data_IF_721347485446
#
_entry.id   IF_721347485446
#
_cell.length_a   1.000
_cell.length_b   1.000
_cell.length_c   1.000
_cell.angle_alpha   90.00
_cell.angle_beta   90.00
_cell.angle_gamma   90.00
#
_symmetry.space_group_name_H-M   'P 1'
#
loop_
_entity.id
_entity.type
_entity.pdbx_description
1 polymer ?
#
# COMPACT_ATOMS: atom_id res chain seq x y z
N UNK A 1 14.75 1.26 -32.93
CA UNK A 1 16.14 2.36 -32.51
C UNK A 1 16.02 3.09 -31.97
N UNK A 2 16.02 3.14 -30.78
CA UNK A 2 16.56 4.66 -29.66
C UNK A 2 17.72 4.65 -29.40
N UNK A 3 18.34 5.49 -29.80
CA UNK A 3 19.42 6.33 -29.69
C UNK A 3 19.76 6.23 -28.62
N UNK A 4 20.33 6.10 -27.29
CA UNK A 4 20.99 6.96 -25.56
C UNK A 4 21.38 8.01 -25.60
N UNK A 5 20.89 9.04 -25.38
CA UNK A 5 21.82 10.01 -25.16
C UNK A 5 22.77 10.43 -24.51
N UNK A 6 24.13 11.15 -24.75
CA UNK A 6 25.23 10.95 -24.45
C UNK A 6 25.62 11.72 -23.02
N UNK A 7 25.17 11.60 -22.12
CA UNK A 7 25.30 12.15 -20.45
C UNK A 7 25.53 11.09 -20.23
N UNK A 8 25.86 9.68 -20.27
CA UNK A 8 26.81 8.47 -19.00
C UNK A 8 28.17 8.48 -19.27
N UNK A 9 28.59 9.46 -19.57
CA UNK A 9 29.96 9.44 -19.86
C UNK A 9 30.86 10.83 -19.01
N UNK A 10 31.59 10.50 -18.24
CA UNK A 10 32.22 11.20 -17.27
C UNK A 10 32.14 12.19 -16.17
N UNK A 11 32.44 11.92 -14.67
CA UNK A 11 32.37 12.65 -13.61
C UNK A 11 34.27 12.17 -13.34
N UNK A 12 35.33 12.48 -13.16
CA UNK A 12 36.68 12.32 -13.35
C UNK A 12 36.60 12.37 -11.66
N UNK A 13 37.64 11.19 -11.47
CA UNK A 13 38.29 10.70 -10.03
C UNK A 13 38.98 11.27 -9.26
N UNK A 14 38.33 12.50 -8.22
CA UNK A 14 39.29 13.12 -7.06
C UNK A 14 38.73 13.00 -5.31
N UNK A 15 39.45 12.30 -4.97
CA UNK A 15 39.20 12.43 -3.51
C UNK A 15 38.04 11.62 -2.36
N UNK A 16 38.32 10.86 -1.86
CA UNK A 16 38.45 10.57 -0.19
C UNK A 16 37.08 10.64 0.20
N UNK A 17 36.14 10.23 -0.44
CA UNK A 17 34.83 9.17 0.65
C UNK A 17 34.13 7.99 0.47
N UNK A 18 33.92 7.57 1.13
CA UNK A 18 33.58 5.79 0.68
C UNK A 18 32.95 5.76 0.28
N UNK A 19 31.56 5.08 -0.32
CA UNK A 19 30.93 4.84 -1.05
C UNK A 19 29.61 5.03 -0.76
N UNK A 20 29.11 6.41 -0.30
CA UNK A 20 27.60 6.70 -0.04
C UNK A 20 26.77 5.70 -0.68
N UNK A 21 26.36 4.87 -0.26
CA UNK A 21 25.67 4.15 -1.14
C UNK A 21 24.36 4.49 -1.45
N UNK A 22 24.14 5.29 -2.82
CA UNK A 22 22.63 5.39 -2.58
C UNK A 22 21.75 4.03 -3.44
N UNK A 23 21.37 3.79 -2.58
CA UNK A 23 20.58 2.45 -2.53
C UNK A 23 19.50 3.31 -3.59
N UNK A 24 19.42 2.33 -4.82
CA UNK A 24 18.11 2.66 -5.74
C UNK A 24 16.93 2.53 -4.92
N UNK A 25 16.61 4.13 -4.24
CA UNK A 25 15.28 3.91 -3.80
C UNK A 25 13.86 3.24 -3.95
N UNK A 26 13.82 2.96 -5.41
CA UNK A 26 13.06 2.15 -5.68
C UNK A 26 13.37 0.69 -5.92
N UNK A 27 13.47 -0.27 -5.03
CA UNK A 27 13.92 -1.27 -5.00
C UNK A 27 12.12 -2.17 -5.99
N UNK A 28 12.05 -2.36 -7.11
CA UNK A 28 11.26 -3.07 -7.34
C UNK A 28 10.84 -4.36 -6.98
N UNK A 29 9.80 -3.94 -5.82
CA UNK A 29 9.06 -4.69 -5.05
C UNK A 29 7.57 -4.72 -5.24
N UNK A 30 7.07 -6.29 -5.29
CA UNK A 30 5.94 -6.38 -5.75
C UNK A 30 4.92 -5.59 -4.25
N UNK A 31 3.99 -5.16 -3.88
CA UNK A 31 2.91 -4.60 -2.57
C UNK A 31 2.81 -5.91 -2.02
N UNK A 32 2.87 -6.78 -2.05
CA UNK A 32 2.71 -8.29 -1.01
C UNK A 32 3.92 -8.59 -0.49
N UNK A 33 5.03 -8.29 -0.58
CA UNK A 33 6.56 -8.65 -0.36
C UNK A 33 7.53 -7.79 -0.35
N UNK A 34 7.22 -6.36 0.63
CA UNK A 34 8.41 -5.66 0.45
C UNK A 34 9.68 -5.99 1.57
N UNK A 35 10.87 -4.98 0.94
CA UNK A 35 12.05 -5.54 1.81
C UNK A 35 12.18 -5.05 3.15
N UNK A 36 11.02 -4.49 4.04
CA UNK A 36 11.11 -4.54 5.73
C UNK A 36 10.97 -5.16 6.43
N UNK A 37 11.35 -5.25 7.52
CA UNK A 37 11.87 -5.85 8.80
C UNK A 37 9.69 -5.96 9.20
N UNK A 38 9.61 -7.00 9.88
CA UNK A 38 7.98 -7.01 10.52
C UNK A 38 8.27 -5.79 11.83
N UNK A 39 6.83 -5.44 11.96
CA UNK A 39 7.07 -3.86 13.24
C UNK A 39 7.77 -2.88 12.85
N UNK A 40 8.51 -2.58 11.53
CA UNK A 40 9.59 -1.56 11.54
C UNK A 40 8.99 0.13 10.94
N UNK A 41 7.39 -0.39 10.73
CA UNK A 41 7.07 1.65 10.26
C UNK A 41 5.92 1.75 11.23
N UNK A 42 5.47 2.86 11.73
CA UNK A 42 4.53 3.60 12.27
C UNK A 42 3.53 3.74 11.27
N UNK A 43 3.54 3.67 9.84
CA UNK A 43 2.27 4.36 9.04
C UNK A 43 2.77 3.61 7.43
N UNK A 44 1.57 3.00 7.30
CA UNK A 44 1.50 2.65 5.76
C UNK A 44 -0.03 3.05 5.03
N UNK A 45 0.59 3.62 3.92
CA UNK A 45 -0.20 4.66 3.54
C UNK A 45 -0.79 3.67 1.76
N UNK A 46 -1.73 3.34 1.42
CA UNK A 46 -2.57 2.78 0.42
C UNK A 46 -3.14 3.88 -0.62
N UNK A 47 -2.45 4.70 -1.54
CA UNK A 47 -3.31 6.01 -2.15
C UNK A 47 -3.34 6.10 -3.72
N UNK A 48 -4.46 5.43 -3.88
CA UNK A 48 -5.37 4.81 -5.50
C UNK A 48 -4.29 3.26 -5.45
N UNK A 49 -4.05 2.70 -4.73
CA UNK A 49 -2.72 1.75 -5.67
C UNK A 49 -3.38 0.39 -4.87
N UNK A 50 -4.86 -0.08 -4.46
CA UNK A 50 -5.37 -1.26 -4.04
C UNK A 50 -5.61 -1.58 -5.30
N UNK A 51 -4.91 -1.56 -6.21
CA UNK A 51 -5.56 -2.13 -7.88
C UNK A 51 -5.26 -3.55 -8.51
N UNK A 52 -4.96 -4.48 -7.38
CA UNK A 52 -4.99 -5.74 -7.83
C UNK A 52 -6.01 -6.64 -7.49
N UNK A 53 -5.95 -7.99 -7.53
CA UNK A 53 -6.70 -8.71 -7.42
C UNK A 53 -6.59 -9.14 -5.95
N UNK A 54 -5.43 -9.42 -5.59
CA UNK A 54 -4.93 -9.64 -4.39
C UNK A 54 -4.83 -8.19 -3.37
N UNK A 55 -5.98 -8.01 -2.71
CA UNK A 55 -5.96 -6.60 -1.70
C UNK A 55 -5.74 -6.93 -0.13
N UNK A 56 -6.10 -8.44 -0.23
CA UNK A 56 -5.89 -9.28 1.32
C UNK A 56 -4.09 -9.04 1.52
N UNK A 57 -3.49 -9.58 0.19
CA UNK A 57 -1.63 -10.29 0.60
C UNK A 57 -1.45 -8.42 0.79
N UNK A 58 -2.02 -7.39 -0.21
CA UNK A 58 -1.17 -5.73 0.62
C UNK A 58 -1.69 -5.61 1.17
N UNK A 59 -2.86 -5.83 1.95
CA UNK A 59 -3.32 -5.81 3.59
C UNK A 59 -2.75 -6.34 4.60
N UNK A 60 -2.60 -7.58 4.90
CA UNK A 60 -1.46 -8.68 5.47
C UNK A 60 -0.09 -8.17 5.58
N UNK A 61 0.18 -7.74 4.61
CA UNK A 61 1.64 -6.86 4.48
C UNK A 61 1.88 -5.46 5.14
N UNK A 62 1.21 -5.14 4.84
CA UNK A 62 1.17 -3.69 5.58
C UNK A 62 0.90 -4.07 7.43
N UNK A 63 0.14 -5.03 7.79
CA UNK A 63 -0.10 -5.55 8.93
C UNK A 63 1.01 -6.16 9.69
N UNK A 64 2.25 -7.02 8.43
CA UNK A 64 3.25 -7.23 9.20
C UNK A 64 4.25 -6.24 9.28
N UNK A 65 4.33 -5.25 8.54
CA UNK A 65 5.45 -3.91 8.93
C UNK A 65 5.10 -2.89 9.75
N UNK A 66 3.58 -2.95 9.98
CA UNK A 66 3.37 -2.18 10.58
C UNK A 66 3.51 -2.60 11.89
N UNK A 67 4.16 -1.05 12.73
CA UNK A 67 4.27 -1.35 14.61
C UNK A 67 2.95 -1.62 15.12
N UNK A 68 2.79 -2.12 16.51
CA UNK A 68 1.77 -2.67 16.92
C UNK A 68 1.07 -1.15 17.42
N UNK A 69 -0.01 -0.87 17.36
CA UNK A 69 -1.12 0.98 17.34
C UNK A 69 -0.89 1.40 15.91
N UNK A 70 0.04 1.22 15.13
CA UNK A 70 0.74 1.69 13.98
C UNK A 70 -0.75 2.72 12.95
N UNK A 71 -0.69 2.90 12.22
CA UNK A 71 -1.73 3.71 11.31
C UNK A 71 -1.51 2.69 9.87
N UNK A 72 -2.72 2.57 9.26
CA UNK A 72 -2.68 2.21 7.92
C UNK A 72 -3.75 3.39 7.19
N UNK A 73 -3.15 4.08 6.27
CA UNK A 73 -4.17 4.87 5.58
C UNK A 73 -4.91 4.06 4.10
N UNK A 74 -5.51 4.41 4.48
CA UNK A 74 -6.46 3.76 2.67
C UNK A 74 -7.00 5.05 1.37
N UNK A 75 -6.46 5.62 0.58
CA UNK A 75 -7.42 6.87 -0.12
C UNK A 75 -7.94 5.52 -1.35
N UNK A 76 -9.06 5.65 -1.62
CA UNK A 76 -9.18 4.67 -3.05
C UNK A 76 -10.90 5.73 -3.92
N UNK A 77 -11.15 4.97 -5.25
CA UNK A 77 -12.00 6.00 -6.12
C UNK A 77 -13.10 5.28 -5.00
N UNK A 78 -14.07 6.33 -4.77
CA UNK A 78 -15.35 5.93 -4.73
C UNK A 78 -16.58 5.01 -4.86
N UNK A 79 -16.15 4.70 -6.18
CA UNK A 79 -17.33 4.47 -7.06
C UNK A 79 -16.18 3.02 -7.04
N UNK A 80 -15.67 2.63 -6.65
CA UNK A 80 -14.68 0.99 -5.90
C UNK A 80 -15.60 0.00 -5.25
N UNK A 81 -16.04 0.96 -4.17
CA UNK A 81 -16.83 0.37 -3.02
C UNK A 81 -18.49 0.26 -3.03
N UNK A 82 -19.13 -1.06 -3.39
CA UNK A 82 -20.33 -1.52 -3.41
C UNK A 82 -20.42 -1.34 -2.22
N UNK A 83 -20.09 -1.90 -1.13
CA UNK A 83 -20.54 -1.64 0.46
C UNK A 83 -18.90 -0.83 1.27
N UNK A 84 -19.35 0.16 1.83
CA UNK A 84 -18.12 0.06 2.12
C UNK A 84 -18.10 -0.31 3.56
N UNK A 85 -19.33 -0.85 4.44
CA UNK A 85 -19.39 -1.66 5.17
C UNK A 85 -18.66 -3.00 5.51
N UNK A 86 -18.98 -3.50 4.23
CA UNK A 86 -18.30 -5.04 4.31
C UNK A 86 -16.80 -4.87 3.96
N UNK A 87 -16.48 -3.54 3.16
CA UNK A 87 -14.71 -3.62 3.21
C UNK A 87 -14.26 -3.19 4.53
N UNK A 88 -14.90 -2.22 5.14
CA UNK A 88 -14.30 -2.19 6.78
C UNK A 88 -14.40 -3.20 7.27
N UNK A 89 -15.69 -4.28 7.82
CA UNK A 89 -15.76 -5.22 8.23
C UNK A 89 -14.53 -6.48 7.89
N UNK A 90 -14.15 -6.31 6.55
CA UNK A 90 -12.99 -7.43 6.04
C UNK A 90 -11.56 -6.96 6.80
N UNK A 91 -11.40 -5.31 6.41
CA UNK A 91 -10.00 -5.13 6.83
C UNK A 91 -9.73 -5.33 8.56
N UNK A 92 -11.23 -5.00 8.92
CA UNK A 92 -11.21 -5.45 10.72
C UNK A 92 -10.67 -6.74 10.95
N UNK A 93 -11.01 -7.68 9.96
CA UNK A 93 -10.73 -9.47 10.33
C UNK A 93 -9.16 -9.32 10.32
N UNK A 94 -8.42 -8.53 9.19
CA UNK A 94 -7.52 -8.70 9.09
C UNK A 94 -6.21 -7.95 10.07
N UNK A 95 -6.91 -7.55 11.51
CA UNK A 95 -6.22 -6.84 12.47
C UNK A 95 -6.34 -5.29 12.45
N UNK A 96 -7.16 -4.63 11.59
CA UNK A 96 -7.12 -3.18 11.69
C UNK A 96 -8.79 -2.79 12.71
N UNK A 97 -8.40 -1.71 13.29
CA UNK A 97 -9.46 -1.12 13.42
C UNK A 97 -9.88 0.50 12.64
N UNK A 98 -10.59 0.59 12.23
CA UNK A 98 -11.34 1.92 11.89
C UNK A 98 -11.26 2.87 12.95
N UNK A 99 -10.37 4.24 12.65
CA UNK A 99 -10.28 5.43 13.42
C UNK A 99 -11.69 6.52 13.10
N UNK A 100 -10.96 6.33 11.40
CA UNK A 100 -12.14 7.66 10.88
C UNK A 100 -12.09 6.83 9.47
N UNK A 101 -13.11 7.51 8.68
CA UNK A 101 -13.89 7.25 7.33
C UNK A 101 -14.55 8.98 7.04
N UNK A 102 -13.73 9.26 5.74
CA UNK A 102 -13.75 10.69 5.16
C UNK A 102 -14.57 10.50 4.16
N UNK A 103 -15.73 10.38 3.89
CA UNK A 103 -16.74 9.82 2.13
C UNK A 103 -17.01 10.99 1.94
N UNK A 104 -17.12 12.43 2.37
CA UNK A 104 -17.52 13.66 1.90
C UNK A 104 -16.91 13.53 0.46
N UNK A 105 -15.81 13.49 -0.01
CA UNK A 105 -15.61 13.62 -1.22
C UNK A 105 -15.85 12.67 -2.45
N UNK A 106 -16.47 13.00 -3.99
CA UNK A 106 -17.46 12.63 -4.65
C UNK A 106 -16.28 11.35 -5.31
N UNK A 107 -15.18 11.46 -5.68
CA UNK A 107 -14.71 10.93 -6.15
C UNK A 107 -13.21 9.86 -5.75
N UNK A 108 -12.89 10.15 -3.77
CA UNK A 108 -12.04 9.11 -3.18
C UNK A 108 -12.60 9.42 -1.76
N UNK A 109 -12.29 8.03 -1.44
CA UNK A 109 -12.25 7.64 -0.04
C UNK A 109 -11.55 8.03 0.78
N UNK A 110 -11.73 8.42 1.79
CA UNK A 110 -10.28 8.17 3.32
C UNK A 110 -11.02 7.17 3.68
N UNK A 111 -9.70 6.71 4.39
CA UNK A 111 -10.11 5.97 5.70
C UNK A 111 -8.96 5.41 6.26
N UNK A 112 -8.41 6.02 7.77
CA UNK A 112 -7.44 5.62 8.83
C UNK A 112 -8.45 4.59 9.95
N UNK A 113 -7.16 3.43 9.76
CA UNK A 113 -7.03 2.70 10.60
C UNK A 113 -5.66 2.22 11.71
N UNK A 114 -6.09 1.66 12.90
CA UNK A 114 -5.23 1.19 13.70
C UNK A 114 -4.80 -0.09 13.73
N UNK A 115 -4.02 -0.31 13.44
CA UNK A 115 -2.89 -1.88 13.73
C UNK A 115 -3.56 -2.21 15.32
N UNK A 116 -4.30 -3.55 15.26
CA UNK A 116 -5.07 -3.87 16.95
C UNK A 116 -4.21 -5.35 16.91
N UNK A 117 -3.36 -6.19 16.23
CA UNK A 117 -2.89 -7.00 15.96
C UNK A 117 -3.12 -8.08 14.62
N UNK A 118 -2.60 -9.07 14.91
CA UNK A 118 -2.38 -9.71 13.71
C UNK A 118 -3.74 -10.39 13.18
N UNK A 119 -3.57 -10.70 11.57
CA UNK A 119 -4.95 -11.06 11.44
C UNK A 119 -5.99 -12.32 12.34
N UNK A 120 -7.55 -12.12 12.44
CA UNK A 120 -7.64 -13.07 12.55
C UNK A 120 -8.81 -13.93 12.41
N UNK A 121 -8.16 -14.22 10.94
CA UNK A 121 -8.78 -15.54 9.75
C UNK A 121 -7.37 -16.07 9.29
N UNK A 122 -8.29 -17.41 9.37
CA UNK A 122 -6.97 -18.31 8.45
C UNK A 122 -6.84 -17.66 7.38
N UNK A 123 -5.45 -18.42 6.43
CA UNK A 123 -4.82 -17.76 5.16
C UNK A 123 -6.17 -18.16 4.07
N UNK A 124 -6.97 -19.28 4.33
CA UNK A 124 -7.61 -19.78 3.22
C UNK A 124 -9.37 -18.82 3.11
N UNK A 125 -9.37 -18.01 4.43
CA UNK A 125 -11.10 -17.51 4.55
C UNK A 125 -10.96 -16.30 3.60
N UNK A 126 -12.10 -16.68 2.43
CA UNK A 126 -12.46 -15.81 1.74
C UNK A 126 -13.21 -14.40 2.46
N UNK A 127 -12.30 -13.52 1.90
CA UNK A 127 -12.82 -12.01 2.73
C UNK A 127 -13.81 -11.17 1.30
N UNK A 128 -14.79 -11.46 0.92
CA UNK A 128 -15.64 -10.67 0.21
C UNK A 128 -15.55 -9.66 0.06
N UNK A 129 -15.53 -8.74 1.36
CA UNK A 129 -15.44 -7.09 1.17
C UNK A 129 -14.02 -6.86 0.48
N UNK A 130 -13.00 -7.53 0.45
CA UNK A 130 -11.98 -7.27 -0.39
C UNK A 130 -11.81 -6.89 -1.83
N UNK A 131 -12.84 -7.43 -2.65
CA UNK A 131 -13.55 -7.26 -3.58
C UNK A 131 -13.65 -5.72 -4.25
N UNK A 132 -12.85 -4.78 -4.80
CA UNK A 132 -12.78 -3.74 -5.22
C UNK A 132 -13.07 -4.06 -6.81
N UNK A 133 -14.06 -3.15 -7.22
CA UNK A 133 -14.59 -2.93 -8.15
C UNK A 133 -13.33 -1.94 -9.38
N UNK A 134 -13.52 -2.31 -10.69
CA UNK A 134 -12.80 -1.68 -11.17
C UNK A 134 -12.32 -0.49 -11.19
N UNK A 135 -11.17 0.46 -11.07
CA UNK A 135 -11.72 1.66 -12.00
C UNK A 135 -12.05 1.98 -13.01
N UNK A 136 -12.89 2.08 -13.33
CA UNK A 136 -13.82 2.97 -15.29
C UNK A 136 -12.91 4.02 -15.13
N UNK A 137 -12.02 4.19 -15.78
CA UNK A 137 -12.09 6.08 -16.19
C UNK A 137 -12.43 6.27 -17.46
N UNK A 138 -13.87 7.04 -17.21
CA UNK A 138 -14.45 7.93 -18.88
C UNK A 138 -13.61 8.60 -19.91
N UNK A 139 -13.59 8.16 -21.12
CA UNK A 139 -13.27 8.99 -22.19
C UNK A 139 -12.74 10.01 -22.11
N UNK A 140 -12.03 10.67 -22.50
CA UNK A 140 -11.95 11.93 -22.54
C UNK A 140 -11.75 12.61 -24.12
#
# INVERSE_FOLDING_TARGET
MFEEPEWAEAAPAALGLGPVTSQPWSAAASQSKVPLEDESVDVAVFCLSLMGTNIRDFLEEANRVLKPGGLLKVAEVSSRFEDVRVFLGAVSKLGFKVISKDLTNSHFFLFDFQKTGPPRVGPNTQLSGLKLQPCLYKRR
#
